data_IF_948513777992
#
_entry.id   IF_948513777992
#
_cell.length_a   1.000
_cell.length_b   1.000
_cell.length_c   1.000
_cell.angle_alpha   90.00
_cell.angle_beta   90.00
_cell.angle_gamma   90.00
#
_symmetry.space_group_name_H-M   'P 1'
#
loop_
_entity.id
_entity.type
_entity.pdbx_description
1 polymer ?
#
# COMPACT_ATOMS: atom_id res chain seq x y z
N UNK A 1 -0.56 -37.88 3.68
CA UNK A 1 -1.35 -36.54 4.28
C UNK A 1 -0.39 -35.43 4.17
N UNK A 2 -0.95 -34.94 2.72
CA UNK A 2 -0.09 -33.37 2.92
C UNK A 2 -0.38 -32.25 3.70
N UNK A 3 0.21 -32.40 4.85
CA UNK A 3 0.05 -31.36 6.03
C UNK A 3 0.12 -29.74 4.96
N UNK A 4 -0.45 -29.24 4.48
CA UNK A 4 -0.32 -28.10 3.53
C UNK A 4 0.45 -27.21 4.60
N UNK A 5 1.32 -26.51 3.90
CA UNK A 5 2.67 -25.20 4.79
C UNK A 5 1.36 -24.71 5.20
N UNK A 6 2.27 -24.20 6.36
CA UNK A 6 1.41 -23.43 7.46
C UNK A 6 1.05 -22.31 6.49
N UNK A 7 0.08 -21.42 6.31
CA UNK A 7 -0.63 -20.48 5.88
C UNK A 7 -0.88 -19.55 7.10
N UNK A 8 -0.50 -17.69 7.02
CA UNK A 8 -1.50 -17.05 7.81
C UNK A 8 -2.79 -17.28 8.00
N UNK A 9 -2.97 -16.38 9.01
CA UNK A 9 -4.83 -16.03 9.36
C UNK A 9 -5.53 -15.55 7.94
N UNK A 10 -6.80 -15.77 8.18
CA UNK A 10 -7.64 -15.23 7.20
C UNK A 10 -7.58 -13.63 6.92
N UNK A 11 -7.69 -13.03 7.87
CA UNK A 11 -7.50 -11.78 8.32
C UNK A 11 -6.56 -10.80 7.61
N UNK A 12 -5.11 -11.89 8.21
CA UNK A 12 -3.82 -11.32 7.49
C UNK A 12 -3.82 -11.36 5.99
N UNK A 13 -4.31 -12.48 5.61
CA UNK A 13 -4.46 -12.62 4.08
C UNK A 13 -4.92 -11.24 3.87
N UNK A 14 -6.52 -11.24 3.67
CA UNK A 14 -7.54 -10.44 3.56
C UNK A 14 -7.03 -8.86 3.61
N UNK A 15 -6.13 -8.26 4.58
CA UNK A 15 -5.24 -6.98 4.69
C UNK A 15 -4.05 -7.15 3.74
N UNK A 16 -3.89 -7.91 3.67
CA UNK A 16 -2.28 -8.17 2.56
C UNK A 16 -2.69 -7.55 1.66
N UNK A 17 -3.82 -8.62 1.09
CA UNK A 17 -4.44 -8.03 -0.77
C UNK A 17 -5.02 -6.82 -0.74
N UNK A 18 -5.94 -6.51 0.08
CA UNK A 18 -6.26 -5.08 0.39
C UNK A 18 -5.36 -3.92 0.08
N UNK A 19 -4.61 -4.00 0.76
CA UNK A 19 -2.79 -3.04 0.60
C UNK A 19 -3.16 -3.17 -0.25
N UNK A 20 -2.43 -4.30 -0.78
CA UNK A 20 -1.69 -4.46 -2.37
C UNK A 20 -2.68 -4.12 -3.41
N UNK A 21 -3.46 -4.51 -3.73
CA UNK A 21 -4.83 -3.58 -4.76
C UNK A 21 -4.60 -2.73 -4.37
N UNK A 22 -5.30 -2.08 -3.30
CA UNK A 22 -5.47 -0.20 -2.97
C UNK A 22 -4.28 0.22 -3.65
N UNK A 23 -2.79 0.20 -3.15
CA UNK A 23 -1.89 0.75 -3.50
C UNK A 23 -1.57 0.68 -5.01
N UNK A 24 -2.27 -0.70 -5.52
CA UNK A 24 -1.52 -0.70 -7.37
C UNK A 24 -2.68 0.76 -8.10
N UNK A 25 -3.96 0.61 -7.54
CA UNK A 25 -5.02 1.29 -8.13
C UNK A 25 -4.53 2.72 -7.68
N UNK A 26 -4.31 3.11 -6.81
CA UNK A 26 -4.35 4.62 -6.14
C UNK A 26 -2.81 5.21 -6.97
N UNK A 27 -1.78 3.97 -6.98
CA UNK A 27 -0.68 4.52 -7.79
C UNK A 27 -1.03 5.25 -9.51
N UNK A 28 -1.79 3.83 -9.77
CA UNK A 28 -2.25 4.19 -11.38
C UNK A 28 -2.68 5.66 -11.74
N UNK A 29 -4.10 5.41 -10.42
CA UNK A 29 -4.73 6.84 -10.48
C UNK A 29 -3.90 8.02 -10.38
N UNK A 30 -3.03 8.02 -9.43
CA UNK A 30 -1.90 8.99 -9.14
C UNK A 30 -0.80 9.14 -10.61
N UNK A 31 -0.71 8.73 -11.29
CA UNK A 31 -0.43 8.53 -12.57
C UNK A 31 -1.12 8.82 -13.56
N UNK A 32 -1.89 8.83 -14.18
CA UNK A 32 -3.01 8.82 -15.00
C UNK A 32 -3.94 10.01 -14.84
N UNK A 33 -3.93 10.79 -14.18
CA UNK A 33 -4.78 11.98 -13.07
C UNK A 33 -4.87 12.92 -14.43
N UNK A 34 -3.47 13.47 -14.70
CA UNK A 34 -3.31 14.58 -15.89
C UNK A 34 -3.32 14.52 -16.88
N UNK A 35 -4.10 12.75 -17.78
CA UNK A 35 -4.32 12.34 -18.59
C UNK A 35 -5.72 13.40 -19.07
N UNK A 36 -6.53 13.76 -17.99
CA UNK A 36 -8.06 14.55 -18.26
C UNK A 36 -7.25 15.97 -18.18
N UNK A 37 -8.48 16.43 -18.78
CA UNK A 37 -8.25 18.12 -18.17
C UNK A 37 -8.25 18.89 -17.14
N UNK A 38 -7.57 19.72 -16.56
CA UNK A 38 -8.10 20.25 -15.25
C UNK A 38 -8.89 21.03 -15.21
N UNK A 39 -9.76 20.85 -14.01
CA UNK A 39 -11.02 21.74 -13.47
C UNK A 39 -12.21 20.70 -14.03
N UNK A 40 -12.05 19.91 -15.07
CA UNK A 40 -13.34 19.01 -15.59
C UNK A 40 -13.61 17.87 -14.84
N UNK A 41 -14.98 17.97 -14.32
CA UNK A 41 -15.79 16.86 -13.99
C UNK A 41 -15.04 15.64 -13.77
N UNK A 42 -14.27 14.73 -14.65
CA UNK A 42 -14.13 13.61 -14.72
C UNK A 42 -12.06 14.12 -13.86
N UNK A 43 -11.38 14.87 -14.32
CA UNK A 43 -10.21 15.04 -13.63
C UNK A 43 -11.07 15.24 -11.75
N UNK A 44 -11.80 15.91 -11.50
CA UNK A 44 -12.24 16.12 -10.17
C UNK A 44 -12.54 14.83 -9.60
N UNK A 45 -13.39 13.81 -10.33
CA UNK A 45 -13.50 12.94 -9.60
C UNK A 45 -12.48 11.98 -9.84
N UNK A 46 -11.79 11.99 -10.23
CA UNK A 46 -10.64 10.99 -10.68
C UNK A 46 -9.65 10.91 -9.18
N UNK A 47 -9.43 12.61 -9.29
CA UNK A 47 -8.89 13.28 -7.76
C UNK A 47 -9.41 13.05 -6.30
N UNK A 48 -10.72 13.05 -6.51
CA UNK A 48 -11.58 12.34 -5.66
C UNK A 48 -11.39 10.99 -5.31
N UNK A 49 -11.99 10.15 -6.50
CA UNK A 49 -11.23 9.02 -5.91
C UNK A 49 -9.81 8.40 -5.34
N UNK A 50 -9.17 8.73 -5.68
CA UNK A 50 -7.53 8.67 -5.11
C UNK A 50 -7.41 8.69 -3.78
N UNK A 51 -8.32 10.53 -3.42
CA UNK A 51 -8.15 10.71 -1.80
C UNK A 51 -8.79 9.78 -0.81
N UNK A 52 -9.94 9.81 -1.85
CA UNK A 52 -10.81 8.81 -0.29
C UNK A 52 -10.04 7.34 -0.87
N UNK A 53 -9.75 6.65 -1.58
CA UNK A 53 -9.23 5.81 -1.51
C UNK A 53 -7.78 5.56 -0.66
N UNK A 54 -7.39 6.57 -0.70
CA UNK A 54 -5.83 7.11 0.09
C UNK A 54 -6.29 6.89 1.39
N UNK A 55 -7.62 7.09 1.81
CA UNK A 55 -7.81 7.14 3.23
C UNK A 55 -8.17 5.88 3.70
N UNK A 56 -8.96 4.96 3.03
CA UNK A 56 -9.49 3.77 2.85
C UNK A 56 -8.34 2.84 2.88
N UNK A 57 -7.37 3.64 2.39
CA UNK A 57 -6.03 2.56 2.31
C UNK A 57 -5.21 2.99 3.68
N UNK A 58 -5.31 4.35 4.52
CA UNK A 58 -5.04 4.17 5.54
C UNK A 58 -5.62 3.50 6.70
N UNK A 59 -6.78 3.36 6.50
CA UNK A 59 -8.01 2.56 8.12
C UNK A 59 -7.14 1.19 7.25
N UNK A 60 -7.30 0.37 6.04
CA UNK A 60 -6.50 -0.56 5.97
C UNK A 60 -5.17 -0.72 6.83
N UNK A 61 -4.55 -0.16 6.72
CA UNK A 61 -3.15 0.13 6.95
C UNK A 61 -3.07 0.26 8.70
N UNK A 62 -3.92 0.95 9.28
CA UNK A 62 -3.69 0.89 10.38
C UNK A 62 -4.56 -0.38 11.21
N UNK A 63 -5.32 -0.66 10.09
CA UNK A 63 -6.22 -2.36 11.26
C UNK A 63 -4.81 -3.51 10.79
N UNK A 64 -3.99 -3.20 9.29
CA UNK A 64 -3.38 -4.02 9.30
C UNK A 64 -2.21 -4.18 10.58
N UNK A 65 -1.62 -3.21 10.96
CA UNK A 65 -0.42 -2.61 11.56
C UNK A 65 -1.13 -3.34 13.44
N UNK A 66 -2.10 -2.90 13.71
CA UNK A 66 -3.10 -3.41 15.21
C UNK A 66 -3.27 -4.90 15.24
N UNK A 67 -3.69 -5.29 13.70
CA UNK A 67 -3.84 -6.77 13.69
C UNK A 67 -2.73 -7.53 14.39
N UNK A 68 -1.81 -7.06 13.16
CA UNK A 68 -0.13 -7.96 13.53
C UNK A 68 0.32 -7.79 15.25
N UNK A 69 0.03 -7.20 15.39
CA UNK A 69 0.54 -6.42 17.19
C UNK A 69 0.02 -7.30 18.63
N UNK A 70 -1.82 -7.35 17.92
CA UNK A 70 -2.75 -8.42 18.94
C UNK A 70 -3.45 -9.52 18.18
N UNK A 71 -3.41 -10.11 17.12
CA UNK A 71 -4.07 -11.17 16.91
C UNK A 71 -3.40 -12.07 15.76
N UNK A 72 -3.04 -10.92 14.83
CA UNK A 72 -2.32 -11.90 13.69
C UNK A 72 -1.69 -13.11 13.83
N UNK A 73 -1.87 -14.10 13.34
CA UNK A 73 -1.16 -14.94 13.61
C UNK A 73 0.42 -15.20 12.85
N UNK A 74 1.70 -15.23 13.37
CA UNK A 74 3.09 -15.46 13.32
C UNK A 74 3.28 -16.67 12.96
N UNK A 75 4.37 -17.05 12.35
CA UNK A 75 4.56 -18.10 11.24
C UNK A 75 6.33 -18.02 11.40
N UNK A 76 6.62 -19.30 11.16
CA UNK A 76 8.15 -19.01 11.74
C UNK A 76 8.70 -18.92 10.42
N UNK A 77 10.01 -18.25 10.37
CA UNK A 77 10.77 -17.95 9.22
C UNK A 77 10.78 -18.76 8.01
N UNK A 78 10.63 -18.74 7.08
CA UNK A 78 10.58 -19.84 5.63
C UNK A 78 12.09 -20.03 5.45
N UNK A 79 13.27 -19.50 5.77
CA UNK A 79 14.40 -19.30 5.48
C UNK A 79 15.16 -18.95 6.65
N UNK A 80 16.79 -19.27 6.69
CA UNK A 80 17.30 -19.08 8.04
C UNK A 80 18.41 -18.20 6.84
N UNK A 81 19.73 -17.51 7.91
CA UNK A 81 20.74 -16.83 7.48
C UNK A 81 20.26 -15.06 6.74
N UNK A 82 21.18 -15.20 5.93
CA UNK A 82 20.96 -13.92 5.47
C UNK A 82 19.92 -14.02 4.59
N UNK A 83 19.29 -15.05 3.51
CA UNK A 83 17.56 -14.67 3.08
C UNK A 83 16.73 -14.16 3.90
N UNK A 84 16.67 -14.82 5.34
CA UNK A 84 15.77 -14.30 6.36
C UNK A 84 16.08 -12.73 6.78
N UNK A 85 17.26 -12.18 6.80
CA UNK A 85 17.30 -10.75 6.84
C UNK A 85 17.14 -10.11 5.95
N UNK A 86 17.26 -10.47 4.59
CA UNK A 86 16.74 -9.80 3.64
C UNK A 86 15.19 -9.51 3.18
N UNK A 87 15.06 -10.58 3.58
CA UNK A 87 13.22 -10.70 3.83
C UNK A 87 13.14 -9.53 4.84
N UNK A 88 13.02 -9.66 5.75
CA UNK A 88 12.83 -9.18 6.94
C UNK A 88 13.06 -7.50 6.80
N UNK A 89 14.57 -7.09 5.77
CA UNK A 89 14.40 -6.21 5.94
C UNK A 89 13.50 -5.09 5.01
N UNK A 90 12.86 -6.18 4.04
CA UNK A 90 12.50 -5.77 2.82
C UNK A 90 10.66 -5.58 3.69
N UNK A 91 10.41 -6.31 4.20
CA UNK A 91 8.84 -5.91 4.88
C UNK A 91 9.24 -4.59 5.68
N UNK A 92 10.14 -4.39 6.33
CA UNK A 92 9.93 -3.21 7.07
C UNK A 92 9.97 -1.95 5.96
N UNK A 93 10.96 -2.10 5.22
CA UNK A 93 10.97 -1.18 4.23
C UNK A 93 9.64 -0.59 3.73
N UNK A 94 9.15 -1.88 3.07
CA UNK A 94 7.21 -1.84 2.51
C UNK A 94 6.80 -1.08 3.44
N UNK A 95 6.65 -1.36 4.78
CA UNK A 95 5.93 -0.68 6.19
C UNK A 95 6.08 0.88 6.39
N UNK A 96 7.11 0.85 6.20
CA UNK A 96 7.55 2.51 6.68
C UNK A 96 7.77 3.17 5.46
N UNK A 97 7.63 2.48 3.82
CA UNK A 97 7.16 3.25 2.99
C UNK A 97 5.60 3.52 2.59
N UNK A 98 5.24 2.95 3.19
CA UNK A 98 3.57 2.58 3.20
C UNK A 98 3.02 3.91 3.92
N UNK A 99 3.66 3.53 5.28
CA UNK A 99 3.44 4.55 6.14
C UNK A 99 3.52 5.83 5.76
N UNK A 100 4.61 6.53 5.02
CA UNK A 100 5.48 7.40 4.62
C UNK A 100 4.65 7.98 3.36
N UNK A 101 4.12 7.34 2.60
CA UNK A 101 3.44 7.51 1.22
C UNK A 101 1.78 7.97 1.62
N UNK A 102 0.93 6.86 3.00
CA UNK A 102 -0.17 7.50 2.84
C UNK A 102 -0.28 8.39 4.50
N UNK A 103 1.47 8.94 4.95
CA UNK A 103 1.08 10.43 5.43
C UNK A 103 1.07 11.34 4.70
N UNK A 104 1.84 11.53 3.90
CA UNK A 104 1.98 12.64 2.90
C UNK A 104 1.00 13.00 2.09
N UNK A 105 0.28 11.59 1.77
CA UNK A 105 -1.17 11.75 0.68
C UNK A 105 -2.38 12.39 1.87
N UNK A 106 -2.48 11.99 3.21
CA UNK A 106 -3.49 12.29 4.22
C UNK A 106 -2.87 14.23 4.44
N UNK A 107 -1.59 14.71 4.54
CA UNK A 107 -1.21 16.10 4.98
C UNK A 107 -1.34 16.74 3.73
N UNK A 108 -1.18 16.46 2.23
CA UNK A 108 -1.26 16.78 1.06
C UNK A 108 -2.67 16.95 0.82
N UNK A 109 -3.48 16.32 0.90
CA UNK A 109 -5.05 16.07 1.10
C UNK A 109 -5.47 17.63 1.93
N UNK A 110 -5.25 17.60 3.15
CA UNK A 110 -5.51 18.88 4.03
C UNK A 110 -4.70 20.28 3.41
N UNK A 111 -4.02 19.94 2.93
CA UNK A 111 -3.32 21.38 2.82
C UNK A 111 -3.52 21.90 1.46
N UNK A 112 -3.88 21.01 0.72
CA UNK A 112 -4.72 21.39 -0.99
C UNK A 112 -6.22 21.61 -0.84
N UNK A 113 -6.89 20.71 0.54
CA UNK A 113 -8.38 21.49 0.56
C UNK A 113 -9.29 20.84 -0.41
N UNK A 114 -9.22 19.72 -0.98
CA UNK A 114 -9.81 18.85 -2.06
C UNK A 114 -11.32 19.16 -1.54
N UNK A 115 -11.89 19.25 -2.59
CA UNK A 115 -13.24 19.56 -2.85
C UNK A 115 -13.44 17.65 -3.31
N UNK A 116 -14.09 16.82 -2.11
CA UNK A 116 -14.69 15.26 -2.49
C UNK A 116 -15.72 15.38 -3.67
N UNK A 117 -15.77 15.15 -4.56
CA UNK A 117 -16.98 14.77 -5.74
C UNK A 117 -17.77 15.99 -5.72
N UNK A 118 -17.74 17.09 -5.50
CA UNK A 118 -18.64 18.31 -5.30
C UNK A 118 -19.57 18.34 -3.99
N UNK A 119 -19.30 17.44 -3.50
CA UNK A 119 -19.98 17.11 -2.27
C UNK A 119 -19.76 17.69 -0.74
N UNK A 120 -18.25 17.17 -0.65
CA UNK A 120 -18.06 17.81 1.26
C UNK A 120 -16.14 18.47 0.41
N UNK A 121 -16.33 19.58 0.78
CA UNK A 121 -14.36 20.15 1.13
C UNK A 121 -13.94 19.69 1.80
N UNK A 122 -12.61 19.38 2.35
CA UNK A 122 -11.87 19.05 3.21
C UNK A 122 -11.31 20.71 3.36
N UNK A 123 -11.24 20.93 5.24
CA UNK A 123 -10.60 22.17 5.48
C UNK A 123 -9.38 22.22 4.93
N UNK A 124 -8.87 23.66 4.43
CA UNK A 124 -7.39 23.80 4.35
C UNK A 124 -6.84 23.69 4.97
N UNK A 125 -5.49 23.05 5.32
CA UNK A 125 -4.80 23.40 6.50
C UNK A 125 -3.46 23.62 6.37
N UNK A 126 -2.45 24.57 6.70
CA UNK A 126 -1.04 24.91 6.87
C UNK A 126 -1.18 25.90 5.47
N UNK A 127 0.26 26.24 5.02
CA UNK A 127 0.87 27.48 3.89
C UNK A 127 0.53 26.46 2.63
N UNK A 128 -0.45 27.35 2.02
CA UNK A 128 -0.66 26.67 -0.15
C UNK A 128 1.52 26.08 -0.54
N UNK A 129 1.94 27.21 0.26
CA UNK A 129 3.48 26.69 -0.04
C UNK A 129 3.64 25.59 -0.08
N UNK A 130 3.10 24.92 0.51
CA UNK A 130 3.82 23.15 1.03
C UNK A 130 2.80 22.37 0.12
N UNK A 131 2.09 23.06 -0.86
CA UNK A 131 1.29 22.05 -1.69
C UNK A 131 1.75 21.54 -2.78
N UNK A 132 3.04 22.19 -3.64
CA UNK A 132 4.25 21.40 -4.51
C UNK A 132 4.89 20.19 -3.63
N UNK A 133 5.82 21.27 -3.01
CA UNK A 133 6.58 20.18 -2.38
C UNK A 133 6.01 19.01 -1.76
N UNK A 134 5.47 18.71 -0.72
CA UNK A 134 4.50 17.72 -0.21
C UNK A 134 4.13 16.74 -1.66
N UNK A 135 3.32 17.13 -2.79
CA UNK A 135 2.72 16.33 -4.02
C UNK A 135 4.00 15.87 -4.57
N UNK A 136 5.18 16.40 -4.26
CA UNK A 136 6.67 15.60 -4.86
C UNK A 136 7.06 14.84 -4.34
N UNK A 137 6.75 15.02 -2.97
CA UNK A 137 7.84 13.95 -2.13
C UNK A 137 6.51 12.97 -2.01
N UNK A 138 5.93 12.89 -2.05
CA UNK A 138 4.18 11.36 -1.85
C UNK A 138 4.56 11.23 -3.21
N UNK A 139 4.82 11.70 -4.66
CA UNK A 139 4.90 10.97 -6.07
C UNK A 139 6.35 9.98 -5.93
N UNK A 140 7.24 10.90 -4.92
CA UNK A 140 8.93 9.97 -4.84
C UNK A 140 8.45 8.73 -4.67
N UNK A 141 8.00 8.93 -3.55
CA UNK A 141 8.02 7.62 -2.32
C UNK A 141 6.69 6.74 -2.61
N UNK A 142 6.05 7.20 -3.20
CA UNK A 142 4.99 6.04 -4.27
C UNK A 142 5.60 5.34 -5.38
N UNK A 143 6.57 5.92 -5.87
CA UNK A 143 7.23 5.36 -6.72
C UNK A 143 8.53 4.64 -6.25
N UNK A 144 9.39 4.96 -5.61
CA UNK A 144 9.98 4.21 -4.82
C UNK A 144 9.20 2.51 -3.75
N UNK A 145 8.12 3.07 -3.39
CA UNK A 145 7.06 1.82 -2.83
C UNK A 145 6.63 0.71 -3.90
N UNK A 146 6.51 1.01 -4.73
CA UNK A 146 5.85 0.46 -5.88
C UNK A 146 6.91 -0.43 -6.54
N UNK A 147 8.01 -0.10 -6.92
CA UNK A 147 9.49 -0.24 -7.29
C UNK A 147 9.87 -1.31 -6.22
N UNK A 148 9.92 -0.99 -5.03
CA UNK A 148 10.37 -2.37 -3.59
C UNK A 148 9.01 -3.35 -3.92
N UNK A 149 7.57 -2.88 -3.93
CA UNK A 149 6.82 -3.97 -4.06
C UNK A 149 6.67 -5.04 -5.48
N UNK A 150 6.97 -4.49 -6.36
CA UNK A 150 7.38 -5.08 -7.18
C UNK A 150 8.51 -6.09 -7.40
N UNK A 151 9.70 -6.02 -6.54
CA UNK A 151 10.54 -6.73 -6.05
C UNK A 151 10.18 -7.56 -5.22
N UNK A 152 9.54 -7.10 -4.39
CA UNK A 152 8.77 -8.08 -3.13
C UNK A 152 7.72 -9.60 -3.93
N UNK A 153 6.83 -8.88 -5.06
CA UNK A 153 6.35 -9.70 -5.98
C UNK A 153 6.89 -10.37 -6.34
N UNK A 154 7.90 -9.81 -7.48
CA UNK A 154 9.06 -11.12 -8.45
C UNK A 154 9.84 -12.10 -7.23
N UNK A 155 10.41 -11.72 -6.19
CA UNK A 155 11.08 -12.59 -5.26
C UNK A 155 10.10 -13.75 -4.75
N UNK A 156 8.54 -13.12 -4.42
CA UNK A 156 7.77 -14.55 -4.13
C UNK A 156 7.28 -15.41 -4.87
N UNK A 157 7.34 -14.81 -6.48
CA UNK A 157 7.20 -15.65 -7.58
C UNK A 157 8.71 -16.43 -7.67
N UNK A 158 9.48 -16.21 -8.17
CA UNK A 158 10.70 -16.97 -7.63
C UNK A 158 10.58 -18.20 -6.71
N UNK A 159 10.16 -17.62 -5.53
CA UNK A 159 9.72 -18.75 -4.63
C UNK A 159 8.90 -19.33 -4.83
N UNK A 160 8.25 -19.24 -5.42
CA UNK A 160 7.18 -20.32 -5.67
C UNK A 160 7.73 -21.15 -7.05
N UNK A 161 8.24 -20.71 -8.33
CA UNK A 161 8.15 -21.23 -9.22
C UNK A 161 9.75 -21.85 -9.37
N UNK A 162 10.55 -21.16 -8.85
CA UNK A 162 11.73 -22.06 -8.95
C UNK A 162 11.79 -22.71 -7.74
N UNK A 163 12.22 -22.03 -6.32
CA UNK A 163 12.48 -22.45 -5.53
C UNK A 163 11.36 -23.33 -5.21
N UNK A 164 10.20 -23.85 -4.88
CA UNK A 164 8.86 -24.47 -4.99
C UNK A 164 8.70 -24.32 -3.33
N UNK A 165 9.34 -23.65 -2.62
CA UNK A 165 9.24 -23.43 -0.64
C UNK A 165 8.24 -23.47 -0.36
N UNK A 166 7.12 -22.68 -0.89
CA UNK A 166 5.55 -22.73 -0.44
C UNK A 166 5.36 -21.23 0.07
N UNK A 167 6.10 -20.61 0.04
CA UNK A 167 6.60 -18.74 0.74
C UNK A 167 5.01 -18.33 0.19
N UNK A 168 4.94 -17.96 -1.27
CA UNK A 168 4.02 -17.51 -1.72
C UNK A 168 1.94 -18.30 -0.95
N UNK A 169 2.61 -19.67 -0.97
CA UNK A 169 1.19 -20.28 -0.52
C UNK A 169 0.33 -19.72 0.97
N UNK A 170 1.37 -19.41 1.78
CA UNK A 170 1.48 -18.99 3.19
C UNK A 170 0.46 -17.50 2.99
N UNK A 171 0.44 -16.62 1.88
CA UNK A 171 -0.10 -15.60 1.43
C UNK A 171 -1.53 -15.55 0.59
N UNK A 172 -2.02 -17.08 0.27
CA UNK A 172 -3.05 -17.84 -0.50
C UNK A 172 -4.71 -18.01 0.29
N UNK A 173 -5.51 -17.67 0.23
CA UNK A 173 -6.45 -18.51 0.99
C UNK A 173 -6.38 -20.14 0.70
N UNK A 174 -6.92 -20.47 1.93
CA UNK A 174 -6.51 -22.09 1.84
C UNK A 174 -8.06 -22.39 1.40
N UNK A 175 -8.39 -22.99 0.19
CA UNK A 175 -9.44 -24.08 -0.46
C UNK A 175 -9.81 -24.54 0.68
#
# INVERSE_FOLDING_TARGET
MDIGAPAYDRTTIALHWATAGLVAVLWVSGQTADWFPDGGLINTNYWSVHVVGGFALAVVLGWRLAWRGTGGRRLPPAHAGTVHVFAKATHHLLYGLLLTVVLLGVVNAFVRGYNLFDLVSLPQVGDRAWRRPITQWHGLAANILLGLAFFHAAAALVHHYAWRDGVLRRMLPSR
#
